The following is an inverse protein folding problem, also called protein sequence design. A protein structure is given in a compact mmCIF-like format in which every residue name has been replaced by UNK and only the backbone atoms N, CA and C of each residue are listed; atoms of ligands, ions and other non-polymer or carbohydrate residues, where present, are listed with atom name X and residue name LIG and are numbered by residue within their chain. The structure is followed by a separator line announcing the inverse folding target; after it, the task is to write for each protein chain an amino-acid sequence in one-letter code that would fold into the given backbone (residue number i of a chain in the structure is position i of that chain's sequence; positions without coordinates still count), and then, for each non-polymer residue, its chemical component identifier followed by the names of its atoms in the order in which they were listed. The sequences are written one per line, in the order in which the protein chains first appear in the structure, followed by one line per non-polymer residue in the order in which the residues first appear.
data_IF_388801543111
#
_entry.id   IF_388801543111
#
_cell.length_a   1.000
_cell.length_b   1.000
_cell.length_c   1.000
_cell.angle_alpha   90.00
_cell.angle_beta   90.00
_cell.angle_gamma   90.00
#
_symmetry.space_group_name_H-M   'P 1'
#
loop_
_entity.id
_entity.type
_entity.pdbx_description
1 polymer ?
#
# COMPACT_ATOMS: atom_id res chain seq x y z
N UNK A 1 -17.41 -5.17 -6.90
CA UNK A 1 -17.81 -6.93 -7.12
C UNK A 1 -18.04 -7.36 -5.44
N UNK A 2 -20.04 -7.24 -5.46
CA UNK A 2 -20.47 -7.75 -4.46
C UNK A 2 -20.04 -9.44 -3.81
N UNK A 3 -19.64 -9.15 -2.47
CA UNK A 3 -19.26 -11.06 -2.16
C UNK A 3 -20.38 -11.34 -0.80
N UNK A 4 -21.44 -10.64 -0.79
CA UNK A 4 -22.91 -10.53 -0.07
C UNK A 4 -23.19 -12.17 0.14
N UNK A 5 -22.94 -13.55 -1.06
CA UNK A 5 -23.82 -14.61 -0.94
C UNK A 5 -22.51 -15.92 -0.93
N UNK A 6 -21.11 -15.18 -0.39
CA UNK A 6 -20.23 -16.43 -1.10
C UNK A 6 -18.89 -16.15 0.13
N UNK A 7 -18.26 -17.23 0.04
CA UNK A 7 -17.18 -17.43 0.72
C UNK A 7 -16.24 -15.93 0.46
N UNK A 8 -15.94 -15.46 1.69
CA UNK A 8 -15.30 -14.38 1.90
C UNK A 8 -14.45 -13.85 2.46
N UNK A 9 -13.40 -13.24 2.10
CA UNK A 9 -12.47 -12.52 2.88
C UNK A 9 -12.64 -11.30 3.05
N UNK A 10 -12.74 -10.93 4.50
CA UNK A 10 -12.88 -9.40 4.57
C UNK A 10 -11.73 -8.65 5.35
N UNK A 11 -11.07 -7.83 4.64
CA UNK A 11 -9.51 -6.88 5.09
C UNK A 11 -10.57 -5.70 6.27
N UNK A 12 -9.97 -5.40 7.72
CA UNK A 12 -10.48 -4.26 8.17
C UNK A 12 -9.41 -3.68 8.59
N UNK A 13 -9.15 -2.21 8.38
CA UNK A 13 -8.23 -1.51 9.09
C UNK A 13 -8.29 0.02 9.98
N UNK A 14 -7.41 -0.51 11.25
CA UNK A 14 -7.75 0.86 11.90
C UNK A 14 -7.50 2.46 11.64
N UNK A 15 -8.80 2.69 11.99
CA UNK A 15 -8.81 4.48 11.68
C UNK A 15 -9.49 5.19 12.15
N UNK A 16 -8.22 6.33 12.95
CA UNK A 16 -9.23 6.64 14.19
C UNK A 16 -9.42 5.95 15.42
N UNK A 17 -8.49 4.88 15.52
CA UNK A 17 -8.60 4.11 16.41
C UNK A 17 -9.75 3.17 16.52
N UNK A 18 -11.06 3.08 15.37
CA UNK A 18 -11.88 2.51 14.77
C UNK A 18 -11.70 1.35 13.67
N UNK A 19 -12.17 0.10 14.30
CA UNK A 19 -12.17 -1.30 13.10
C UNK A 19 -12.89 -0.79 11.99
N UNK A 20 -13.06 -0.09 10.90
CA UNK A 20 -13.27 0.26 9.31
C UNK A 20 -12.91 -0.73 8.45
N UNK A 21 -13.91 -1.81 7.97
CA UNK A 21 -13.96 -2.64 6.56
C UNK A 21 -13.51 -1.63 5.07
N UNK A 22 -11.92 -2.46 4.79
CA UNK A 22 -11.77 -1.76 3.59
C UNK A 22 -12.05 -2.19 2.52
N UNK A 23 -12.09 -3.71 2.55
CA UNK A 23 -12.58 -4.48 1.22
C UNK A 23 -13.03 -6.31 1.86
N UNK A 24 -13.95 -6.50 0.70
CA UNK A 24 -14.05 -7.90 0.24
C UNK A 24 -13.20 -8.20 -0.21
N UNK A 25 -12.68 -9.96 -0.31
CA UNK A 25 -12.54 -10.47 -1.44
C UNK A 25 -12.90 -11.58 -1.73
N UNK A 26 -13.55 -12.23 -2.69
CA UNK A 26 -14.04 -13.37 -3.16
C UNK A 26 -13.72 -13.84 -4.45
N UNK A 27 -14.23 -15.16 -4.87
CA UNK A 27 -13.17 -15.27 -6.44
C UNK A 27 -11.91 -16.12 -6.88
N UNK A 28 -11.37 -15.84 -7.76
CA UNK A 28 -9.94 -16.63 -7.66
C UNK A 28 -9.11 -15.51 -8.48
N UNK A 29 -9.07 -14.09 -8.28
CA UNK A 29 -8.54 -12.78 -8.45
C UNK A 29 -7.89 -12.53 -7.71
N UNK A 30 -6.03 -12.67 -7.52
CA UNK A 30 -5.27 -12.24 -6.68
C UNK A 30 -5.32 -11.13 -6.16
N UNK A 31 -5.81 -10.57 -4.68
CA UNK A 31 -5.62 -9.33 -4.54
C UNK A 31 -4.05 -8.48 -4.74
N UNK A 32 -4.20 -7.23 -4.91
CA UNK A 32 -3.06 -6.72 -5.13
C UNK A 32 -2.50 -6.56 -3.45
N UNK A 33 -0.85 -6.01 -3.08
CA UNK A 33 -0.81 -6.01 -1.89
C UNK A 33 -1.91 -4.92 -0.95
N UNK A 34 -1.69 -5.42 0.35
CA UNK A 34 -2.40 -4.85 1.26
C UNK A 34 -1.80 -4.50 2.51
N UNK A 35 -1.80 -2.59 3.24
CA UNK A 35 -0.57 -2.38 3.84
C UNK A 35 -1.52 -1.80 4.94
N UNK A 36 -1.45 -2.34 6.26
CA UNK A 36 -2.37 -1.50 7.74
C UNK A 36 -1.77 0.01 7.66
N UNK A 37 -2.52 0.60 8.30
CA UNK A 37 -2.53 2.39 8.41
C UNK A 37 -1.34 2.34 9.62
N UNK A 38 -1.59 1.03 10.15
CA UNK A 38 -0.49 1.51 11.90
C UNK A 38 0.12 -0.63 12.22
N UNK A 39 0.29 -0.41 13.47
CA UNK A 39 0.38 -1.45 13.60
C UNK A 39 -0.12 -3.09 14.14
N UNK A 40 -1.82 -2.90 13.17
CA UNK A 40 -2.17 -3.86 13.29
C UNK A 40 -3.53 -4.06 12.47
N UNK A 41 -4.01 -4.91 11.77
CA UNK A 41 -4.83 -5.37 10.54
C UNK A 41 -5.74 -6.28 11.25
N UNK A 42 -6.86 -6.35 10.74
CA UNK A 42 -7.85 -7.59 11.17
C UNK A 42 -8.41 -8.16 9.35
N UNK A 43 -8.82 -9.32 9.91
CA UNK A 43 -8.50 -10.29 8.52
C UNK A 43 -10.05 -11.29 9.25
N UNK A 44 -10.93 -11.47 8.12
CA UNK A 44 -11.76 -12.40 8.71
C UNK A 44 -12.23 -12.65 7.59
N UNK A 45 -11.75 -14.47 7.80
CA UNK A 45 -12.39 -15.62 6.64
C UNK A 45 -13.75 -15.65 7.03
N UNK A 46 -14.85 -16.01 5.77
CA UNK A 46 -16.26 -16.55 6.40
C UNK A 46 -16.46 -17.22 5.13
N UNK A 47 -16.55 -18.68 5.42
CA UNK A 47 -17.30 -20.28 4.61
C UNK A 47 -18.56 -19.99 4.73
N UNK A 48 -20.01 -19.83 3.80
CA UNK A 48 -21.01 -19.90 3.95
C UNK A 48 -21.32 -21.54 3.49
N UNK A 49 -20.25 -22.17 2.39
CA UNK A 49 -20.40 -23.39 2.47
C UNK A 49 -18.84 -23.93 2.33
N UNK A 50 -19.40 -25.37 2.23
CA UNK A 50 -18.03 -26.29 2.49
C UNK A 50 -17.63 -26.55 0.72
N UNK A 51 -17.16 -25.57 0.15
CA UNK A 51 -16.52 -26.14 -0.71
C UNK A 51 -15.55 -27.21 -0.63
N UNK A 52 -15.81 -28.23 -2.36
CA UNK A 52 -14.67 -29.32 -2.47
C UNK A 52 -14.10 -28.99 -3.63
N UNK A 53 -13.97 -27.67 -4.33
CA UNK A 53 -13.08 -27.41 -5.14
C UNK A 53 -12.57 -26.30 -5.06
N UNK A 54 -12.84 -25.75 -4.55
CA UNK A 54 -11.65 -24.08 -3.66
C UNK A 54 -11.02 -24.52 -2.92
N UNK A 55 -9.63 -24.26 -3.55
CA UNK A 55 -8.71 -24.37 -2.31
C UNK A 55 -8.08 -23.35 -1.21
N UNK A 56 -8.74 -22.55 -0.89
CA UNK A 56 -8.98 -21.01 -0.31
C UNK A 56 -7.65 -20.40 -0.42
N UNK A 57 -7.16 -19.69 0.47
CA UNK A 57 -6.08 -18.20 0.52
C UNK A 57 -5.24 -19.22 0.90
N UNK A 58 -3.49 -18.55 0.69
CA UNK A 58 -2.19 -18.79 1.58
C UNK A 58 -1.86 -17.28 1.38
N UNK A 59 -1.47 -16.85 2.48
CA UNK A 59 -0.59 -14.95 2.43
C UNK A 59 0.64 -15.01 2.90
N UNK A 60 1.47 -14.69 2.73
CA UNK A 60 2.76 -14.24 3.13
C UNK A 60 2.76 -12.77 3.41
N UNK A 61 2.66 -12.37 4.93
CA UNK A 61 3.23 -11.60 5.80
C UNK A 61 4.42 -11.13 6.14
N UNK A 62 4.35 -9.10 6.16
CA UNK A 62 5.33 -8.59 6.55
C UNK A 62 5.66 -7.48 7.59
N UNK A 63 5.81 -7.06 8.53
CA UNK A 63 5.89 -6.26 9.43
C UNK A 63 7.45 -5.41 8.81
N UNK A 64 6.68 -4.05 8.19
CA UNK A 64 7.44 -3.07 7.17
C UNK A 64 7.68 -2.11 8.18
N UNK A 65 8.80 -1.24 8.38
CA UNK A 65 9.55 -0.15 9.05
C UNK A 65 9.33 0.81 7.33
N UNK A 66 9.83 0.52 6.47
CA UNK A 66 10.10 1.36 5.25
C UNK A 66 8.77 2.00 3.91
N UNK A 67 7.37 1.42 4.43
CA UNK A 67 6.46 1.45 4.02
C UNK A 67 6.62 0.61 2.43
N UNK A 68 6.76 -0.65 2.59
CA UNK A 68 7.20 -1.11 0.95
C UNK A 68 7.90 -0.35 -0.01
N UNK A 69 8.48 0.83 0.43
CA UNK A 69 9.41 1.78 -0.50
C UNK A 69 10.76 1.15 -0.83
N UNK A 70 11.13 0.90 -1.05
CA UNK A 70 12.49 0.19 -1.79
C UNK A 70 13.59 0.95 -2.21
N UNK A 71 13.25 2.17 -2.76
CA UNK A 71 14.27 3.31 -3.24
C UNK A 71 14.33 4.57 -2.59
N UNK A 72 15.41 5.04 -2.68
CA UNK A 72 15.95 6.42 -1.51
C UNK A 72 16.20 5.71 -0.53
N UNK A 73 16.51 6.63 0.11
CA UNK A 73 16.95 6.35 1.84
C UNK A 73 16.14 6.81 3.06
N UNK A 74 15.27 5.94 3.48
CA UNK A 74 14.74 6.75 4.59
C UNK A 74 15.12 7.37 5.36
N UNK A 75 14.46 8.30 6.22
CA UNK A 75 14.86 9.02 7.30
C UNK A 75 13.91 9.09 8.44
N UNK A 76 14.84 8.43 9.73
CA UNK A 76 14.27 7.69 10.70
C UNK A 76 13.71 8.29 11.43
N UNK A 77 13.55 9.51 11.43
CA UNK A 77 13.10 10.68 12.56
C UNK A 77 11.40 11.59 12.04
N UNK A 78 11.80 10.85 10.69
CA UNK A 78 9.97 10.75 10.44
C UNK A 78 9.25 9.71 10.28
N UNK A 79 7.91 9.40 10.59
CA UNK A 79 6.88 8.30 10.62
C UNK A 79 7.46 7.56 8.85
N UNK A 80 7.16 8.69 7.62
CA UNK A 80 7.73 8.24 6.59
C UNK A 80 8.03 8.99 5.81
N UNK A 81 9.54 9.08 5.61
CA UNK A 81 10.17 9.97 4.64
C UNK A 81 11.60 9.74 4.07
N UNK A 82 11.53 9.73 2.65
CA UNK A 82 12.80 9.55 1.47
C UNK A 82 13.41 10.38 1.26
N UNK A 83 14.76 10.22 1.51
CA UNK A 83 15.53 11.16 0.41
C UNK A 83 16.45 10.52 -0.81
N UNK A 84 16.20 11.49 -2.51
CA UNK A 84 17.13 10.66 -3.33
C UNK A 84 17.88 12.08 -3.51
N UNK A 85 19.10 11.63 -3.49
CA UNK A 85 20.63 12.45 -3.47
C UNK A 85 21.28 11.62 -5.44
N UNK A 86 21.77 12.77 -6.06
CA UNK A 86 21.87 12.60 -6.98
C UNK A 86 23.33 12.07 -7.23
N UNK A 87 23.87 12.65 -6.00
CA UNK A 87 25.67 11.68 -5.91
C UNK A 87 25.60 10.45 -5.50
N UNK A 88 24.26 9.68 -5.55
CA UNK A 88 24.30 8.46 -4.90
C UNK A 88 23.10 7.66 -5.97
N UNK A 89 22.44 8.11 -6.92
CA UNK A 89 22.07 8.45 -8.13
C UNK A 89 21.26 9.00 -8.56
N UNK A 90 21.50 9.64 -10.14
CA UNK A 90 20.92 10.25 -10.60
C UNK A 90 19.52 9.96 -11.37
N UNK A 91 19.21 8.76 -10.97
CA UNK A 91 17.65 8.44 -12.36
C UNK A 91 17.83 7.39 -10.89
N UNK A 92 15.99 7.55 -10.72
CA UNK A 92 15.59 6.32 -9.90
C UNK A 92 14.04 6.63 -10.11
N UNK A 93 13.24 5.78 -9.15
CA UNK A 93 11.11 5.31 -9.76
C UNK A 93 10.68 5.73 -8.00
N UNK A 94 10.51 6.54 -7.90
CA UNK A 94 9.71 6.82 -6.56
C UNK A 94 7.83 6.21 -6.51
N UNK A 95 7.84 5.49 -5.72
CA UNK A 95 6.21 4.73 -5.74
C UNK A 95 5.56 5.45 -4.47
N UNK A 96 4.00 5.42 -4.41
CA UNK A 96 3.44 5.42 -3.30
C UNK A 96 3.67 3.94 -2.28
N UNK A 97 3.57 4.36 -0.80
CA UNK A 97 3.11 3.51 -0.37
C UNK A 97 2.43 2.39 -0.69
N UNK A 98 3.11 0.90 -0.42
CA UNK A 98 2.05 -0.29 -0.50
C UNK A 98 2.11 -0.34 -2.32
N UNK A 99 2.51 0.51 -3.01
CA UNK A 99 2.19 -0.03 -4.41
C UNK A 99 2.92 -1.43 -5.19
N UNK A 100 2.25 -2.18 -6.00
CA UNK A 100 1.23 -1.57 -6.77
C UNK A 100 -0.26 -1.58 -6.13
N UNK A 101 -0.32 -1.71 -4.49
CA UNK A 101 -1.27 -1.93 -3.98
C UNK A 101 -2.08 -0.66 -3.45
N UNK A 102 -3.03 -0.50 -2.75
CA UNK A 102 -3.81 0.73 -2.48
C UNK A 102 -2.73 1.35 -1.42
N UNK A 103 -2.45 2.78 -1.46
CA UNK A 103 -2.07 3.39 -0.16
C UNK A 103 -2.87 3.48 0.76
N UNK A 104 -2.21 2.91 1.73
CA UNK A 104 -2.96 3.49 3.54
C UNK A 104 -3.68 4.34 3.22
N UNK A 105 -4.68 4.17 4.75
CA UNK A 105 -5.19 6.06 4.76
C UNK A 105 -4.40 6.43 6.08
N UNK A 106 -4.53 8.38 5.81
CA UNK A 106 -4.33 8.48 6.84
C UNK A 106 -2.53 8.53 6.32
N UNK A 107 -2.06 9.11 5.50
CA UNK A 107 -0.53 8.72 5.33
C UNK A 107 -0.39 9.72 4.49
N UNK A 108 0.74 10.26 5.29
CA UNK A 108 1.53 11.27 4.72
C UNK A 108 2.72 10.74 4.97
N UNK A 109 3.38 10.63 3.66
CA UNK A 109 5.01 11.10 2.97
C UNK A 109 5.31 11.56 2.12
N UNK A 110 6.92 11.56 2.90
CA UNK A 110 7.62 13.15 2.64
C UNK A 110 8.59 12.24 1.87
N UNK A 111 8.99 13.08 0.29
CA UNK A 111 9.91 12.56 -0.95
C UNK A 111 10.69 13.64 -1.09
N UNK A 112 11.97 13.54 -0.83
CA UNK A 112 13.15 14.53 -0.58
C UNK A 112 13.71 14.83 -2.04
N UNK A 113 14.44 14.87 -2.74
CA UNK A 113 15.18 15.24 -3.94
C UNK A 113 16.26 16.52 -3.84
N UNK A 114 17.66 16.04 -3.33
CA UNK A 114 18.46 16.97 -3.56
C UNK A 114 19.13 16.19 -4.87
N UNK A 115 19.76 17.60 -5.47
CA UNK A 115 20.35 17.42 -6.63
C UNK A 115 21.95 18.57 -6.46
N UNK A 116 22.88 18.15 -7.24
CA UNK A 116 23.29 19.24 -7.39
C UNK A 116 23.50 20.78 -7.90
N UNK A 117 24.29 21.60 -7.98
CA UNK A 117 24.46 23.16 -7.67
C UNK A 117 23.69 23.26 -9.14
N UNK A 118 24.22 22.59 -10.45
CA UNK A 118 23.73 22.74 -12.13
C UNK A 118 22.62 22.07 -12.63
N UNK A 119 21.90 21.17 -11.67
CA UNK A 119 20.86 20.02 -11.80
C UNK A 119 19.45 20.33 -11.43
N UNK A 120 18.68 19.86 -12.26
CA UNK A 120 17.51 20.04 -12.05
C UNK A 120 16.57 19.06 -12.04
N UNK A 121 15.61 18.78 -10.65
CA UNK A 121 14.81 18.24 -10.56
C UNK A 121 13.42 17.51 -11.67
N UNK A 122 13.54 16.95 -12.56
CA UNK A 122 12.36 16.54 -13.49
C UNK A 122 11.50 15.31 -13.21
N UNK A 123 10.65 15.56 -12.77
CA UNK A 123 9.34 14.23 -12.83
C UNK A 123 8.75 13.88 -13.56
N UNK A 124 8.49 12.55 -13.89
CA UNK A 124 7.88 12.05 -15.43
C UNK A 124 6.91 10.80 -14.41
N UNK A 125 5.57 11.29 -14.41
CA UNK A 125 4.70 10.26 -13.67
C UNK A 125 4.38 9.07 -14.62
N UNK A 126 4.41 7.67 -14.62
CA UNK A 126 3.77 6.41 -15.80
C UNK A 126 2.76 6.09 -15.24
N UNK A 127 2.46 5.95 -13.67
CA UNK A 127 0.76 5.80 -13.21
C UNK A 127 0.65 6.90 -12.18
N UNK A 128 -0.23 7.27 -12.15
CA UNK A 128 -0.83 8.23 -11.07
C UNK A 128 -2.78 7.92 -10.91
N UNK A 129 -3.41 7.42 -9.23
CA UNK A 129 -4.82 6.75 -9.20
C UNK A 129 -4.61 7.19 -7.59
N UNK A 130 -4.68 8.34 -7.42
CA UNK A 130 -5.30 9.01 -6.34
C UNK A 130 -6.59 9.53 -5.97
N UNK A 131 -6.90 9.92 -4.67
CA UNK A 131 -8.71 9.77 -4.51
C UNK A 131 -8.40 11.36 -4.69
N UNK A 132 -9.99 11.90 -5.53
CA UNK A 132 -9.82 13.13 -6.01
C UNK A 132 -10.98 13.79 -6.22
N UNK A 133 -11.63 15.42 -6.15
CA UNK A 133 -12.75 15.86 -6.74
C UNK A 133 -12.21 15.61 -8.22
N UNK A 134 -12.96 15.26 -9.29
CA UNK A 134 -12.92 15.25 -10.81
C UNK A 134 -13.49 16.86 -10.82
N UNK A 135 -12.68 17.88 -11.29
CA UNK A 135 -13.31 19.29 -11.93
C UNK A 135 -14.40 18.86 -12.86
#
# INVERSE_FOLDING_TARGET
MDCENTDSLDIFLYVDGRLEKMVSFCGNELPKPIMSNGPKLSMVFRGIYSSRTSSGFKISYAFLEDYAVTSGKQLKEFPCAFVYNSSESERGVVMSPNYPGVYPRDTECNYFFYGNQDEKVRLHFTHFDVEGVIP
#
